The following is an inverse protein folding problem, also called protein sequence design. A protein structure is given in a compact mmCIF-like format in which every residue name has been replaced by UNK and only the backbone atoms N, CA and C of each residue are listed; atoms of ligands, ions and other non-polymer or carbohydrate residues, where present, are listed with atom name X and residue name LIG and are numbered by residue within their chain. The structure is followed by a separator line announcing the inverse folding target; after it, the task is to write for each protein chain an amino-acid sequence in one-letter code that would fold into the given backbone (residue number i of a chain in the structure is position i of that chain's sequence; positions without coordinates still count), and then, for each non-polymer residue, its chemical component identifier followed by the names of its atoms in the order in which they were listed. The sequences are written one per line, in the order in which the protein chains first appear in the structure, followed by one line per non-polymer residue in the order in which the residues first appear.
data_IF_543509784955
#
_entry.id   IF_543509784955
#
_cell.length_a   1.000
_cell.length_b   1.000
_cell.length_c   1.000
_cell.angle_alpha   90.00
_cell.angle_beta   90.00
_cell.angle_gamma   90.00
#
_symmetry.space_group_name_H-M   'P 1'
#
loop_
_entity.id
_entity.type
_entity.pdbx_description
1 polymer ?
#
# COMPACT_ATOMS: atom_id res chain seq x y z
N UNK A 1 -6.30 7.45 -1.45
CA UNK A 1 -5.19 6.77 -1.41
C UNK A 1 -5.73 6.37 0.43
N UNK A 2 -5.95 5.46 0.71
CA UNK A 2 -5.99 4.74 2.45
C UNK A 2 -4.96 3.91 2.77
N UNK A 3 -4.31 4.50 4.31
CA UNK A 3 -3.30 3.30 4.93
C UNK A 3 -3.86 2.91 5.99
N UNK A 4 -3.94 1.74 6.50
CA UNK A 4 -4.68 0.82 7.99
C UNK A 4 -3.49 -0.08 7.84
N UNK A 5 -2.38 0.11 8.67
CA UNK A 5 -1.29 -0.87 9.08
C UNK A 5 -1.91 -1.97 9.88
N UNK A 6 -2.87 -2.03 11.11
CA UNK A 6 -3.62 -3.07 11.90
C UNK A 6 -4.06 -3.92 10.92
N UNK A 7 -3.96 -3.97 9.83
CA UNK A 7 -4.44 -5.08 9.10
C UNK A 7 -2.96 -5.84 8.25
N UNK A 8 -1.75 -4.98 8.41
CA UNK A 8 -0.75 -4.92 7.43
C UNK A 8 -0.25 -6.48 7.76
N UNK A 9 0.51 -7.42 6.69
CA UNK A 9 0.91 -9.03 7.04
C UNK A 9 2.90 -8.51 7.00
N UNK A 10 2.82 -7.24 6.79
CA UNK A 10 4.48 -7.14 6.23
C UNK A 10 4.81 -8.07 5.14
N UNK A 11 4.72 -7.94 4.36
CA UNK A 11 4.48 -9.38 2.96
C UNK A 11 5.37 -8.36 1.88
N UNK A 12 5.82 -6.65 2.54
CA UNK A 12 6.70 -6.39 1.50
C UNK A 12 6.22 -6.05 0.09
N UNK A 13 4.96 -6.59 -0.35
CA UNK A 13 4.29 -6.53 -1.75
C UNK A 13 3.78 -5.22 -1.99
N UNK A 14 3.58 -4.48 -1.61
CA UNK A 14 3.00 -3.12 -2.13
C UNK A 14 4.56 -2.13 -2.32
N UNK A 15 5.63 -2.72 -2.00
CA UNK A 15 6.82 -1.86 -1.87
C UNK A 15 7.02 -2.33 -3.16
N UNK A 16 7.15 -3.36 -3.90
CA UNK A 16 7.94 -4.06 -5.28
C UNK A 16 7.06 -3.30 -6.24
N UNK A 17 5.86 -2.63 -6.50
CA UNK A 17 5.37 -1.97 -7.85
C UNK A 17 5.52 -0.56 -7.14
N UNK A 18 5.56 -0.04 -6.15
CA UNK A 18 6.11 1.21 -6.15
C UNK A 18 7.36 1.36 -6.70
N UNK A 19 8.38 0.52 -6.66
CA UNK A 19 9.71 0.32 -6.88
C UNK A 19 9.64 0.02 -8.53
N UNK A 20 9.44 -0.51 -8.52
CA UNK A 20 9.35 -1.27 -10.10
C UNK A 20 8.74 -1.30 -11.34
N UNK A 21 7.44 -0.93 -10.75
CA UNK A 21 6.30 -0.23 -11.34
C UNK A 21 6.38 1.20 -11.81
N UNK A 22 6.65 1.85 -10.90
CA UNK A 22 6.27 3.45 -10.36
C UNK A 22 7.54 3.87 -10.80
N UNK A 23 8.38 3.51 -10.22
CA UNK A 23 9.92 4.00 -9.84
C UNK A 23 9.82 5.09 -9.38
N UNK A 24 8.73 5.72 -8.53
CA UNK A 24 9.11 6.81 -7.24
C UNK A 24 9.42 6.22 -5.65
N UNK A 25 9.53 4.69 -5.52
CA UNK A 25 10.43 4.45 -4.58
C UNK A 25 9.90 5.39 -3.02
N UNK A 26 8.73 5.55 -3.12
CA UNK A 26 8.12 6.12 -1.88
C UNK A 26 7.58 4.90 -0.91
N UNK A 27 7.37 3.70 -1.03
CA UNK A 27 7.12 2.34 0.09
C UNK A 27 8.23 1.96 0.42
N UNK A 28 8.54 1.83 1.51
CA UNK A 28 9.95 1.27 2.31
C UNK A 28 9.47 0.16 3.43
N UNK A 29 9.95 -0.70 3.85
CA UNK A 29 9.91 -1.27 5.39
C UNK A 29 10.82 -0.86 6.14
N UNK A 30 10.69 -0.24 7.44
CA UNK A 30 10.73 0.18 8.27
C UNK A 30 11.43 -0.70 9.45
N UNK A 31 12.40 -0.50 10.43
CA UNK A 31 12.16 -1.19 11.24
C UNK A 31 12.81 -2.62 11.29
N UNK A 32 13.14 -3.38 12.59
CA UNK A 32 13.51 -5.39 12.22
C UNK A 32 12.68 -6.25 13.09
N UNK A 33 12.74 -7.18 12.69
CA UNK A 33 11.50 -8.02 13.34
C UNK A 33 10.37 -7.86 13.71
N UNK A 34 10.11 -7.89 15.00
CA UNK A 34 8.36 -7.65 15.26
C UNK A 34 8.20 -6.10 14.78
N UNK A 35 9.15 -5.04 14.66
CA UNK A 35 8.96 -3.96 14.67
C UNK A 35 8.90 -3.16 13.21
N UNK A 36 9.57 -4.04 12.38
CA UNK A 36 8.82 -4.09 11.06
C UNK A 36 7.42 -3.54 10.62
N UNK A 37 7.55 -2.67 9.81
CA UNK A 37 6.16 -1.61 9.38
C UNK A 37 6.39 -1.26 8.06
N UNK A 38 5.44 -1.27 7.65
CA UNK A 38 5.89 -0.38 6.05
C UNK A 38 5.58 0.79 6.73
N UNK A 39 6.28 1.68 5.87
CA UNK A 39 6.24 3.24 5.87
C UNK A 39 6.29 3.83 4.35
N UNK A 40 6.45 5.09 4.19
CA UNK A 40 6.19 6.17 3.33
C UNK A 40 6.87 7.40 3.64
N UNK A 41 8.09 7.63 2.18
CA UNK A 41 8.90 8.80 2.35
C UNK A 41 9.36 8.32 4.13
N UNK A 42 9.63 9.93 4.37
CA UNK A 42 9.61 9.91 5.95
C UNK A 42 8.38 9.45 7.18
N UNK A 43 8.35 8.21 7.26
CA UNK A 43 7.08 8.25 8.27
C UNK A 43 5.75 9.32 8.16
N UNK A 44 5.55 10.12 6.62
CA UNK A 44 4.46 10.82 6.52
C UNK A 44 3.24 10.22 5.38
N UNK A 45 1.85 10.32 5.82
CA UNK A 45 1.10 10.04 5.53
C UNK A 45 0.95 9.77 3.86
N UNK A 46 0.46 9.16 3.19
CA UNK A 46 0.77 9.35 1.48
C UNK A 46 0.15 11.19 0.53
N UNK A 47 -0.65 11.78 1.28
CA UNK A 47 -0.60 12.99 0.99
C UNK A 47 0.15 14.11 1.19
N UNK A 48 1.17 13.62 2.16
CA UNK A 48 1.96 14.30 2.15
C UNK A 48 3.47 14.02 1.80
N UNK A 49 3.45 12.90 1.23
CA UNK A 49 4.32 11.96 0.39
C UNK A 49 4.69 12.40 -1.00
N UNK A 50 6.18 11.95 -1.62
CA UNK A 50 6.07 11.93 -3.12
C UNK A 50 5.42 11.13 -4.46
N UNK A 51 4.30 10.30 -2.87
CA UNK A 51 2.89 9.67 -3.81
C UNK A 51 1.88 10.01 -4.87
N UNK A 52 1.89 10.02 -5.97
CA UNK A 52 1.30 10.35 -7.05
C UNK A 52 -0.03 9.57 -7.38
N UNK A 53 -0.47 9.14 -6.09
CA UNK A 53 -1.43 7.63 -6.17
C UNK A 53 -2.18 6.96 -7.39
N UNK A 54 -1.27 6.23 -8.13
CA UNK A 54 -0.45 5.97 -8.64
C UNK A 54 -1.71 4.29 -8.59
N UNK A 55 -1.93 3.89 -7.38
CA UNK A 55 -3.04 2.65 -7.21
C UNK A 55 -2.19 1.51 -6.93
N UNK A 56 -1.08 1.07 -7.53
CA UNK A 56 -0.05 -0.01 -7.88
C UNK A 56 0.08 -0.73 -6.66
N UNK A 57 0.22 -0.16 -5.60
CA UNK A 57 0.71 -0.98 -4.46
C UNK A 57 -0.89 -1.10 -3.69
N UNK A 58 -2.16 -0.54 -4.05
CA UNK A 58 -3.43 -1.07 -3.67
C UNK A 58 -3.62 -2.38 -4.40
N UNK A 59 -3.70 -2.71 -5.61
CA UNK A 59 -4.27 -3.83 -6.16
C UNK A 59 -3.25 -4.85 -5.85
N UNK A 60 -1.90 -4.78 -5.14
CA UNK A 60 -1.35 -5.88 -4.82
C UNK A 60 -1.12 -6.44 -3.15
N UNK A 61 -2.10 -5.80 -2.69
CA UNK A 61 -2.67 -5.78 -1.30
C UNK A 61 -3.18 -7.00 -0.79
N UNK A 62 -2.67 -8.05 -0.20
CA UNK A 62 -3.63 -8.96 0.03
C UNK A 62 -4.88 -8.42 1.49
N UNK A 63 -4.38 -7.96 2.15
CA UNK A 63 -4.82 -7.82 3.85
C UNK A 63 -6.15 -6.05 3.42
N UNK A 64 -6.17 -5.87 2.76
CA UNK A 64 -6.43 -3.73 2.49
C UNK A 64 -5.69 -3.17 3.24
N UNK A 65 -4.65 -3.36 3.70
CA UNK A 65 -4.18 -2.76 4.48
C UNK A 65 -3.78 -1.05 3.68
N UNK A 66 -3.82 -1.01 2.25
CA UNK A 66 -3.63 -0.06 1.17
C UNK A 66 -4.35 -0.22 0.76
N UNK A 67 -5.21 0.51 0.42
CA UNK A 67 -6.60 0.54 -0.50
C UNK A 67 -6.96 1.97 -0.94
N UNK A 68 -7.38 1.84 -2.57
CA UNK A 68 -7.44 3.30 -2.95
C UNK A 68 -9.06 3.80 -2.12
N UNK A 69 -9.41 5.67 -2.35
CA UNK A 69 -10.50 5.62 -1.92
C UNK A 69 -11.48 5.23 -2.12
N UNK A 70 -11.59 4.98 -3.81
CA UNK A 70 -12.98 4.88 -4.33
C UNK A 70 -12.37 3.37 -4.38
N UNK A 71 -13.04 2.33 -3.79
CA UNK A 71 -13.52 0.82 -3.64
C UNK A 71 -14.35 0.76 -5.05
N UNK A 72 -13.37 0.62 -6.50
CA UNK A 72 -14.15 0.14 -7.37
C UNK A 72 -14.09 -1.58 -7.33
N UNK A 73 -15.93 -1.55 -7.43
CA UNK A 73 -16.38 -2.22 -7.29
C UNK A 73 -16.53 -3.72 -7.65
N UNK A 74 -15.20 -4.26 -7.52
CA UNK A 74 -15.19 -5.51 -8.51
C UNK A 74 -15.33 -6.53 -7.03
N UNK A 75 -15.92 -6.82 -6.11
CA UNK A 75 -16.06 -7.72 -5.51
C UNK A 75 -17.81 -7.91 -5.24
N UNK A 76 -18.36 -7.50 -5.75
CA UNK A 76 -19.65 -7.89 -6.57
C UNK A 76 -20.00 -8.54 -7.44
N UNK A 77 -19.10 -9.70 -7.71
CA UNK A 77 -19.73 -11.15 -8.20
C UNK A 77 -20.67 -11.76 -7.95
N UNK A 78 -22.31 -11.31 -8.53
CA UNK A 78 -23.16 -11.65 -8.25
C UNK A 78 -23.00 -13.11 -7.93
N UNK A 79 -23.59 -13.64 -6.76
CA UNK A 79 -23.94 -14.58 -5.93
C UNK A 79 -25.19 -15.02 -6.96
N UNK A 80 -26.03 -15.50 -7.92
CA UNK A 80 -26.81 -15.84 -8.11
C UNK A 80 -27.13 -17.08 -8.00
#
# INVERSE_FOLDING_TARGET
MRMNLDNCINCGRCVRPCDEIQGSFVLTMSGRGFESRITTDNDMLFGNSSCVSCGACAHTCPTDAISDVFQSKSTAVEKK
#
